data_IF_330093969985
#
_entry.id   IF_330093969985
#
_cell.length_a   1.000
_cell.length_b   1.000
_cell.length_c   1.000
_cell.angle_alpha   90.00
_cell.angle_beta   90.00
_cell.angle_gamma   90.00
#
_symmetry.space_group_name_H-M   'P 1'
#
loop_
_entity.id
_entity.type
_entity.pdbx_description
1 polymer ?
#
# COMPACT_ATOMS: atom_id res chain seq x y z
N UNK A 1 -12.11 -24.59 7.90
CA UNK A 1 -11.93 -23.23 8.52
C UNK A 1 -11.60 -22.24 7.52
N UNK A 2 -11.87 -21.06 8.00
CA UNK A 2 -11.91 -20.03 7.14
C UNK A 2 -10.59 -18.98 7.70
N UNK A 3 -10.02 -19.00 6.16
CA UNK A 3 -8.41 -17.69 6.69
C UNK A 3 -9.24 -16.79 6.52
N UNK A 4 -8.96 -15.85 7.40
CA UNK A 4 -9.41 -14.65 7.71
C UNK A 4 -7.95 -14.04 6.60
N UNK A 5 -7.87 -13.37 5.67
CA UNK A 5 -6.80 -12.61 4.89
C UNK A 5 -7.58 -11.52 4.49
N UNK A 6 -6.46 -10.23 4.30
CA UNK A 6 -7.04 -9.02 3.48
C UNK A 6 -7.13 -8.96 2.37
N UNK A 7 -6.78 -9.91 1.79
CA UNK A 7 -7.23 -9.68 0.54
C UNK A 7 -7.87 -8.94 -0.56
N UNK A 8 -9.22 -9.16 0.10
CA UNK A 8 -10.56 -8.63 -0.39
C UNK A 8 -10.56 -7.17 0.38
N UNK A 9 -10.19 -7.13 1.36
CA UNK A 9 -9.72 -5.62 2.46
C UNK A 9 -9.25 -4.79 1.13
N UNK A 10 -7.94 -5.39 1.14
CA UNK A 10 -6.86 -4.74 0.67
C UNK A 10 -7.56 -3.92 -1.15
N UNK A 11 -7.48 -5.12 -1.69
CA UNK A 11 -8.68 -5.18 -3.11
C UNK A 11 -9.65 -3.99 -3.25
N UNK A 12 -10.19 -3.76 -2.15
CA UNK A 12 -11.87 -2.78 -1.66
C UNK A 12 -10.76 -1.51 -1.86
N UNK A 13 -10.11 -1.48 -1.02
CA UNK A 13 -8.72 -0.02 -0.87
C UNK A 13 -8.59 0.29 -2.47
N UNK A 14 -7.83 -0.61 -3.40
CA UNK A 14 -7.57 -0.44 -4.06
C UNK A 14 -8.81 0.52 -4.97
N UNK A 15 -9.83 -0.72 -5.05
CA UNK A 15 -10.84 0.21 -6.25
C UNK A 15 -11.32 1.69 -5.54
N UNK A 16 -10.96 1.89 -4.38
CA UNK A 16 -11.59 3.28 -3.47
C UNK A 16 -10.06 4.64 -4.27
N UNK A 17 -9.35 3.95 -4.26
CA UNK A 17 -8.01 4.18 -4.88
C UNK A 17 -7.99 4.92 -6.64
N UNK A 18 -8.63 4.01 -7.00
CA UNK A 18 -8.80 4.31 -8.43
C UNK A 18 -9.73 5.21 -8.72
N UNK A 19 -11.04 4.77 -7.94
CA UNK A 19 -12.09 5.62 -8.47
C UNK A 19 -12.26 7.09 -7.99
N UNK A 20 -11.05 7.44 -6.80
CA UNK A 20 -10.63 8.64 -6.30
C UNK A 20 -9.72 9.38 -7.83
N UNK A 21 -8.59 8.71 -8.00
CA UNK A 21 -7.77 8.88 -9.23
C UNK A 21 -8.69 9.30 -10.11
N UNK A 22 -9.51 8.93 -10.55
CA UNK A 22 -10.68 8.89 -11.99
C UNK A 22 -11.43 10.07 -11.43
N UNK A 23 -11.69 11.08 -10.62
CA UNK A 23 -12.22 11.71 -10.48
C UNK A 23 -11.48 12.90 -10.12
N UNK A 24 -10.28 12.83 -9.71
CA UNK A 24 -9.46 13.97 -9.01
C UNK A 24 -8.15 13.48 -10.23
N UNK A 25 -8.20 15.18 -11.16
CA UNK A 25 -7.19 15.30 -12.17
C UNK A 25 -6.16 15.62 -11.59
N UNK A 26 -6.20 16.63 -10.44
CA UNK A 26 -5.24 16.77 -10.33
C UNK A 26 -4.30 15.52 -8.95
N UNK A 27 -4.89 14.78 -8.78
CA UNK A 27 -3.76 13.52 -7.88
C UNK A 27 -3.24 12.65 -9.24
N UNK A 28 -3.99 12.45 -10.62
CA UNK A 28 -3.93 12.06 -11.42
C UNK A 28 -2.79 12.27 -12.18
N UNK A 29 -2.47 13.49 -12.26
CA UNK A 29 -1.48 14.09 -13.06
C UNK A 29 -0.23 13.92 -11.81
N UNK A 30 -0.47 14.18 -10.81
CA UNK A 30 0.26 14.01 -9.38
C UNK A 30 1.03 12.39 -9.70
N UNK A 31 0.42 11.27 -9.86
CA UNK A 31 0.77 10.09 -9.37
C UNK A 31 0.97 9.72 -11.07
N UNK A 32 1.05 10.20 -12.21
CA UNK A 32 1.34 9.61 -13.13
C UNK A 32 2.66 9.04 -13.67
N UNK A 33 3.87 10.34 -12.94
CA UNK A 33 5.00 9.35 -13.19
C UNK A 33 5.82 8.68 -12.64
N UNK A 34 4.95 8.06 -11.69
CA UNK A 34 5.55 7.17 -10.90
C UNK A 34 5.41 5.78 -11.40
N UNK A 35 6.54 5.35 -11.35
CA UNK A 35 6.38 4.12 -11.30
C UNK A 35 7.37 3.08 -10.57
N UNK A 36 6.63 2.42 -9.48
CA UNK A 36 7.06 2.12 -8.32
C UNK A 36 6.51 0.67 -8.19
N UNK A 37 7.53 -0.46 -7.90
CA UNK A 37 7.22 -1.76 -6.85
C UNK A 37 7.41 -1.35 -5.45
N UNK A 38 6.02 -2.65 -5.11
CA UNK A 38 5.92 -2.28 -3.62
C UNK A 38 5.33 -3.61 -2.83
N UNK A 39 6.13 -4.00 -2.34
CA UNK A 39 5.61 -5.51 -1.75
C UNK A 39 5.12 -5.18 0.00
N UNK A 40 4.14 -5.63 0.16
CA UNK A 40 3.52 -5.92 1.95
C UNK A 40 4.01 -6.87 2.14
N UNK A 41 4.61 -7.16 3.38
CA UNK A 41 4.52 -8.14 4.01
C UNK A 41 4.26 -7.90 5.38
N UNK A 42 3.48 -9.07 5.61
CA UNK A 42 1.99 -8.90 6.69
C UNK A 42 2.09 -10.25 7.39
N UNK A 43 3.20 -10.68 7.46
CA UNK A 43 4.36 -12.01 7.95
C UNK A 43 3.03 -13.56 7.76
N UNK A 44 1.99 -13.87 8.04
CA UNK A 44 1.74 -15.57 7.38
C UNK A 44 1.06 -14.58 5.87
N UNK A 45 0.71 -13.22 5.44
CA UNK A 45 0.39 -13.00 4.03
C UNK A 45 1.01 -12.13 3.35
N UNK A 46 1.20 -12.06 2.20
CA UNK A 46 2.18 -11.49 1.68
C UNK A 46 1.38 -10.77 0.27
N UNK A 47 1.28 -9.42 0.15
CA UNK A 47 1.09 -8.94 -1.56
C UNK A 47 2.51 -8.09 -1.86
N UNK A 48 2.22 -8.18 -3.32
CA UNK A 48 3.36 -7.50 -4.46
C UNK A 48 2.21 -6.54 -5.55
N UNK A 49 2.65 -5.42 -5.76
CA UNK A 49 2.31 -4.94 -6.80
C UNK A 49 3.41 -3.60 -7.29
N UNK A 50 2.37 -2.96 -8.41
CA UNK A 50 3.18 -2.06 -9.26
C UNK A 50 2.41 -1.21 -9.02
N UNK A 51 2.58 0.51 -8.81
CA UNK A 51 1.85 1.80 -8.99
C UNK A 51 2.57 1.84 -10.41
N UNK A 52 1.86 2.06 -11.82
CA UNK A 52 2.28 2.56 -12.95
C UNK A 52 0.74 3.65 -13.41
N UNK A 53 0.84 4.37 -14.05
CA UNK A 53 -0.16 5.32 -14.77
C UNK A 53 -0.97 5.32 -13.78
N UNK A 54 -0.97 5.62 -12.72
CA UNK A 54 -1.88 6.22 -11.51
C UNK A 54 -2.48 5.39 -11.12
N UNK A 55 -2.08 3.78 -11.33
CA UNK A 55 -2.83 2.62 -11.08
C UNK A 55 -2.11 1.32 -10.49
N UNK A 56 -2.54 1.11 -9.35
CA UNK A 56 -2.32 -0.29 -8.79
C UNK A 56 -2.45 -1.40 -10.08
N UNK A 57 -1.58 -1.84 -10.45
CA UNK A 57 -1.06 -3.22 -11.72
C UNK A 57 -0.33 -4.17 -11.02
N UNK A 58 -0.69 -5.45 -11.54
CA UNK A 58 -0.34 -6.74 -11.11
C UNK A 58 -0.57 -7.01 -9.74
N UNK A 59 -1.55 -6.63 -8.68
CA UNK A 59 -1.89 -7.20 -7.27
C UNK A 59 -1.69 -8.42 -7.43
N UNK A 60 -0.52 -9.08 -6.37
CA UNK A 60 -0.35 -10.49 -6.63
C UNK A 60 -0.97 -10.87 -5.30
N UNK A 61 -0.57 -12.49 -4.51
CA UNK A 61 -0.55 -12.53 -3.69
C UNK A 61 0.90 -13.48 -2.68
N UNK A 62 1.53 -12.78 -3.33
CA UNK A 62 2.75 -13.46 -3.54
C UNK A 62 3.93 -12.09 -3.19
N UNK A 63 5.29 -12.22 -2.78
CA UNK A 63 5.87 -11.36 -2.48
C UNK A 63 6.96 -10.61 -4.10
N UNK A 64 7.39 -9.65 -4.79
CA UNK A 64 7.85 -9.63 -5.86
C UNK A 64 9.44 -9.04 -5.67
N UNK A 65 10.12 -10.43 -6.42
CA UNK A 65 11.88 -9.56 -6.43
C UNK A 65 12.22 -8.27 -6.63
N UNK A 66 12.92 -8.01 -5.89
CA UNK A 66 14.03 -6.52 -5.79
C UNK A 66 12.51 -5.08 -5.97
N UNK A 67 11.72 -5.50 -4.78
CA UNK A 67 10.82 -4.49 -5.26
C UNK A 67 11.68 -3.12 -4.67
N UNK A 68 10.60 -2.23 -5.35
CA UNK A 68 11.43 -0.49 -4.83
C UNK A 68 11.50 0.04 -3.11
N UNK A 69 9.88 -0.70 -2.89
CA UNK A 69 9.30 -0.43 -1.11
C UNK A 69 9.07 -1.70 -0.81
N UNK A 70 9.42 -2.29 0.81
CA UNK A 70 9.04 -3.26 1.07
C UNK A 70 8.20 -2.43 3.06
N UNK A 71 6.95 -2.79 2.77
CA UNK A 71 5.84 -2.28 3.81
C UNK A 71 5.79 -3.68 4.68
N UNK A 72 6.06 -3.62 6.38
CA UNK A 72 6.37 -4.96 7.00
C UNK A 72 5.19 -4.45 8.11
N UNK A 73 4.13 -4.78 8.18
CA UNK A 73 2.89 -4.69 9.08
C UNK A 73 2.27 -5.93 9.56
N UNK A 74 1.39 -6.21 10.28
CA UNK A 74 0.63 -6.98 10.72
C UNK A 74 -1.06 -6.79 10.34
N UNK A 75 -1.78 -7.43 10.01
CA UNK A 75 -3.14 -7.47 9.28
C UNK A 75 -4.04 -6.46 10.25
N UNK A 76 -3.54 -6.62 11.85
CA UNK A 76 -4.52 -5.73 12.77
C UNK A 76 -4.10 -4.45 11.97
N UNK A 77 -2.91 -4.17 12.30
CA UNK A 77 -2.46 -2.74 12.11
C UNK A 77 -2.43 -2.01 10.64
N UNK A 78 -2.36 -3.60 10.14
CA UNK A 78 -3.04 -2.56 8.31
C UNK A 78 -4.58 -2.21 8.37
N UNK A 79 -5.05 -2.83 9.16
CA UNK A 79 -6.52 -2.99 9.32
C UNK A 79 -6.98 -1.41 9.97
N UNK A 80 -6.47 -1.03 10.70
CA UNK A 80 -6.52 -0.09 11.33
C UNK A 80 -6.17 1.63 10.48
N UNK A 81 -4.84 1.10 9.79
CA UNK A 81 -4.77 2.24 9.35
C UNK A 81 -5.37 1.99 8.05
N UNK A 82 -5.97 1.52 7.17
CA UNK A 82 -6.89 1.24 6.51
C UNK A 82 -8.44 1.96 7.09
N UNK A 83 -8.73 1.95 7.74
CA UNK A 83 -10.39 2.18 8.54
C UNK A 83 -9.35 3.72 8.89
N UNK A 84 -8.99 4.35 9.37
CA UNK A 84 -8.84 5.56 9.69
C UNK A 84 -8.50 5.28 11.48
N UNK A 85 -8.67 4.34 11.73
CA UNK A 85 -8.21 3.97 13.57
C UNK A 85 -6.78 4.29 13.42
N UNK A 86 -5.82 3.70 13.00
CA UNK A 86 -4.68 4.22 13.26
C UNK A 86 -3.81 5.51 11.92
N UNK A 87 -2.85 6.45 12.38
CA UNK A 87 -2.92 7.12 11.52
C UNK A 87 -1.64 7.03 11.19
N UNK A 88 -1.29 7.20 10.15
CA UNK A 88 0.07 6.77 9.47
C UNK A 88 1.32 6.58 9.76
N UNK A 89 1.77 8.55 9.79
CA UNK A 89 2.78 8.90 10.64
C UNK A 89 2.75 8.23 12.03
N UNK A 90 1.70 8.14 12.93
CA UNK A 90 1.87 7.31 14.23
C UNK A 90 1.92 6.05 14.43
N UNK A 91 1.75 5.23 13.24
CA UNK A 91 1.81 4.06 13.19
C UNK A 91 3.73 3.80 13.09
N UNK A 92 4.10 4.89 11.81
CA UNK A 92 5.93 4.96 11.52
C UNK A 92 5.94 5.08 12.87
N UNK A 93 6.26 6.34 13.86
CA UNK A 93 6.90 6.56 15.05
C UNK A 93 6.86 5.53 16.05
N UNK A 94 5.69 4.84 16.33
CA UNK A 94 5.42 3.71 17.68
C UNK A 94 5.89 2.31 16.92
N UNK A 95 6.49 2.52 15.63
CA UNK A 95 7.43 1.22 14.53
C UNK A 95 5.77 -0.13 14.77
N UNK A 96 5.17 0.62 14.08
CA UNK A 96 3.72 -0.78 14.36
C UNK A 96 3.81 -0.91 12.69
N UNK A 97 4.43 -0.06 11.87
CA UNK A 97 4.43 -0.45 10.50
C UNK A 97 6.12 -0.17 10.43
N UNK A 98 6.64 -0.99 9.16
CA UNK A 98 8.24 -0.89 9.52
C UNK A 98 7.86 -0.41 7.09
N UNK A 99 9.50 0.64 6.91
CA UNK A 99 8.70 0.90 5.54
C UNK A 99 10.46 0.59 4.99
N UNK A 100 10.97 0.26 4.36
CA UNK A 100 12.33 -0.16 3.58
C UNK A 100 12.33 0.47 2.06
N UNK A 101 12.90 1.21 1.75
CA UNK A 101 13.16 1.77 0.29
C UNK A 101 13.82 3.17 0.57
N UNK A 102 13.82 3.78 -0.68
CA UNK A 102 14.78 5.40 -0.67
C UNK A 102 13.56 6.50 0.17
N UNK A 103 14.15 7.23 1.01
CA UNK A 103 13.32 8.13 1.40
C UNK A 103 12.08 8.93 0.21
N UNK A 104 12.25 9.35 -0.62
CA UNK A 104 11.50 9.31 -1.63
C UNK A 104 10.76 8.46 -1.85
N UNK A 105 10.97 7.17 -1.86
CA UNK A 105 9.66 6.07 -1.76
C UNK A 105 8.88 6.02 -0.76
N UNK A 106 9.25 6.34 0.33
CA UNK A 106 8.68 6.23 1.58
C UNK A 106 7.54 7.83 1.85
N UNK A 107 7.78 8.97 1.32
CA UNK A 107 7.30 9.99 0.95
C UNK A 107 6.23 10.12 0.39
N UNK A 108 6.21 9.01 -0.81
CA UNK A 108 5.14 8.56 -1.61
C UNK A 108 4.28 7.96 -0.99
N UNK A 109 4.33 7.06 -0.20
CA UNK A 109 3.32 6.27 0.47
C UNK A 109 2.50 7.20 1.62
N UNK A 110 2.90 8.70 1.63
CA UNK A 110 2.11 8.94 2.59
C UNK A 110 0.29 9.52 1.74
N UNK A 111 1.00 9.36 0.43
CA UNK A 111 -0.31 9.82 -0.44
C UNK A 111 -1.43 8.67 -0.58
N UNK A 112 -0.96 7.62 -0.02
CA UNK A 112 -1.69 6.81 -0.04
C UNK A 112 -3.12 6.60 1.44
N UNK A 113 -2.05 6.89 2.13
CA UNK A 113 -3.23 7.07 3.76
C UNK A 113 -3.63 8.08 4.15
#
# INVERSE_FOLDING_TARGET
>A
MNQMTMENEIRAVIDKFHKKVESDPELKKELMPIKKTINMDLGEEAYGFRIEDAHVKEFKTELMDNPDIIVTTTPENLRNLMNGTLRPMKAYVLKKIKIKGKLDDVMFLKKFF
#
